data_IF_606820198933
#
_entry.id   IF_606820198933
#
_cell.length_a   1.000
_cell.length_b   1.000
_cell.length_c   1.000
_cell.angle_alpha   90.00
_cell.angle_beta   90.00
_cell.angle_gamma   90.00
#
_symmetry.space_group_name_H-M   'P 1'
#
loop_
_entity.id
_entity.type
_entity.pdbx_description
1 polymer ?
#
# COMPACT_ATOMS: atom_id res chain seq x y z
N UNK A 1 -13.60 -31.43 -18.97
CA UNK A 1 -12.69 -30.74 -17.93
C UNK A 1 -13.28 -29.65 -18.09
N UNK A 2 -14.44 -28.60 -17.29
CA UNK A 2 -14.63 -27.38 -17.57
C UNK A 2 -13.80 -26.57 -17.01
N UNK A 3 -13.22 -25.42 -17.68
CA UNK A 3 -12.70 -24.48 -17.49
C UNK A 3 -13.10 -23.56 -16.19
N UNK A 4 -13.44 -24.18 -15.36
CA UNK A 4 -13.83 -22.83 -14.35
C UNK A 4 -13.17 -21.06 -14.61
N UNK A 5 -13.85 -20.65 -15.68
CA UNK A 5 -13.45 -18.99 -15.42
C UNK A 5 -13.36 -18.37 -14.30
N UNK A 6 -12.42 -17.66 -14.19
CA UNK A 6 -11.51 -17.09 -12.86
C UNK A 6 -12.84 -16.23 -12.46
N UNK A 7 -13.16 -16.11 -11.04
CA UNK A 7 -13.91 -15.41 -10.56
C UNK A 7 -13.02 -13.67 -10.73
N UNK A 8 -14.48 -12.89 -10.92
CA UNK A 8 -14.05 -11.81 -11.54
C UNK A 8 -13.57 -10.59 -10.19
N UNK A 9 -13.72 -11.13 -8.76
CA UNK A 9 -13.03 -10.12 -7.61
C UNK A 9 -11.32 -11.20 -7.77
N UNK A 10 -11.50 -12.16 -8.45
CA UNK A 10 -10.31 -12.50 -8.40
C UNK A 10 -9.41 -11.87 -9.64
N UNK A 11 -9.56 -12.14 -10.55
CA UNK A 11 -9.53 -11.10 -11.89
C UNK A 11 -9.11 -9.61 -11.55
N UNK A 12 -10.27 -8.87 -10.79
CA UNK A 12 -10.02 -7.56 -10.29
C UNK A 12 -8.75 -7.37 -9.21
N UNK A 13 -8.85 -8.17 -8.31
CA UNK A 13 -7.48 -8.12 -7.21
C UNK A 13 -5.84 -8.64 -8.09
N UNK A 14 -5.84 -9.02 -8.78
CA UNK A 14 -4.29 -9.56 -10.04
C UNK A 14 -4.31 -8.23 -10.77
N UNK A 15 -5.56 -8.05 -11.03
CA UNK A 15 -5.17 -6.45 -11.85
C UNK A 15 -4.36 -5.36 -11.46
N UNK A 16 -5.52 -5.06 -10.68
CA UNK A 16 -5.11 -3.75 -9.36
C UNK A 16 -3.74 -3.93 -8.69
N UNK A 17 -3.47 -5.15 -7.95
CA UNK A 17 -1.40 -5.56 -7.76
C UNK A 17 -1.10 -5.58 -8.58
N UNK A 18 -1.40 -5.93 -10.10
CA UNK A 18 -0.56 -5.60 -11.24
C UNK A 18 -0.09 -4.05 -11.65
N UNK A 19 -1.06 -3.70 -11.93
CA UNK A 19 -1.14 -2.22 -11.74
C UNK A 19 -0.40 -1.30 -10.49
N UNK A 20 -0.83 -1.68 -9.43
CA UNK A 20 0.11 -0.99 -7.95
C UNK A 20 1.41 -1.49 -8.32
N UNK A 21 2.29 -2.39 -8.65
CA UNK A 21 3.48 -2.78 -8.94
C UNK A 21 3.71 -2.35 -10.15
N UNK A 22 2.92 -2.01 -11.28
CA UNK A 22 3.95 -1.28 -12.38
C UNK A 22 3.81 0.39 -11.99
N UNK A 23 3.02 1.22 -11.44
CA UNK A 23 3.23 2.26 -10.87
C UNK A 23 4.36 2.77 -9.60
N UNK A 24 4.52 1.82 -8.93
CA UNK A 24 5.09 1.90 -7.61
C UNK A 24 7.00 1.43 -8.63
N UNK A 25 7.10 0.31 -9.38
CA UNK A 25 7.95 0.92 -10.58
C UNK A 25 8.37 1.97 -10.88
N UNK A 26 7.52 2.59 -11.69
CA UNK A 26 7.75 3.83 -12.29
C UNK A 26 7.94 5.00 -11.42
N UNK A 27 7.52 4.99 -10.17
CA UNK A 27 7.69 5.91 -9.38
C UNK A 27 9.25 5.75 -9.09
N UNK A 28 9.40 4.58 -8.56
CA UNK A 28 11.14 4.14 -8.27
C UNK A 28 12.00 4.70 -9.04
N UNK A 29 12.18 3.97 -10.09
CA UNK A 29 12.80 4.37 -11.28
C UNK A 29 13.22 5.76 -11.90
N UNK A 30 11.78 6.64 -11.89
CA UNK A 30 11.69 8.03 -12.90
C UNK A 30 11.14 8.88 -11.95
N UNK A 31 10.51 8.57 -10.75
CA UNK A 31 10.44 9.81 -10.06
C UNK A 31 11.16 10.03 -8.18
N UNK A 32 12.32 8.65 -8.46
CA UNK A 32 12.95 8.95 -7.03
C UNK A 32 12.24 7.92 -5.86
N UNK A 33 11.50 7.40 -6.21
CA UNK A 33 10.13 6.84 -5.06
C UNK A 33 9.02 7.93 -4.94
N UNK A 34 9.27 8.75 -5.20
CA UNK A 34 7.66 9.82 -4.96
C UNK A 34 6.91 9.24 -5.31
N UNK A 35 5.28 9.12 -4.06
CA UNK A 35 4.24 8.27 -4.32
C UNK A 35 3.50 9.22 -5.38
N UNK A 36 2.77 8.06 -6.32
CA UNK A 36 1.95 8.32 -7.73
C UNK A 36 0.86 9.23 -7.03
N UNK A 37 0.03 9.68 -7.77
CA UNK A 37 -1.46 9.96 -7.57
C UNK A 37 -2.44 8.30 -7.47
N UNK A 38 -2.08 7.52 -7.88
CA UNK A 38 -2.45 6.10 -7.75
C UNK A 38 -1.83 4.82 -6.64
N UNK A 39 -0.83 5.65 -5.80
CA UNK A 39 -0.89 4.99 -4.67
C UNK A 39 -0.92 5.84 -3.39
N UNK A 40 -1.88 6.89 -3.78
CA UNK A 40 -2.10 7.62 -3.29
C UNK A 40 -3.72 8.16 -3.12
N UNK A 41 -4.74 6.96 -2.56
CA UNK A 41 -6.28 7.01 -2.43
C UNK A 41 -7.17 8.12 -2.01
N UNK A 42 -8.12 8.62 -2.64
CA UNK A 42 -8.90 9.84 -1.90
C UNK A 42 -9.53 8.69 -1.53
N UNK A 43 -10.11 9.37 0.26
CA UNK A 43 -10.45 8.40 1.12
C UNK A 43 -12.23 8.90 1.62
N UNK A 44 -13.23 8.39 1.51
CA UNK A 44 -14.35 8.46 2.10
C UNK A 44 -14.99 7.46 2.81
N UNK A 45 -15.29 8.07 4.04
CA UNK A 45 -16.34 7.42 5.15
C UNK A 45 -17.30 7.83 5.51
N UNK A 46 -18.63 7.15 5.32
CA UNK A 46 -20.08 7.28 5.95
C UNK A 46 -20.46 8.87 4.89
N UNK A 47 -20.01 9.12 3.98
CA UNK A 47 -20.47 10.13 2.58
C UNK A 47 -19.23 11.25 2.97
N UNK A 48 -18.71 11.09 3.81
CA UNK A 48 -17.23 12.28 4.25
C UNK A 48 -16.07 11.84 3.38
N UNK A 49 -15.54 13.14 2.67
CA UNK A 49 -14.27 12.81 1.99
C UNK A 49 -13.52 13.52 3.08
N UNK A 50 -12.37 12.52 3.45
CA UNK A 50 -11.11 12.70 4.46
C UNK A 50 -9.73 13.00 3.36
N UNK A 51 -9.87 13.08 2.55
CA UNK A 51 -8.59 13.37 1.63
C UNK A 51 -7.94 11.87 1.41
N UNK A 52 -6.67 12.29 0.27
CA UNK A 52 -5.56 11.29 -0.17
C UNK A 52 -4.73 10.94 1.08
N UNK A 53 -4.66 9.56 1.05
CA UNK A 53 -3.52 8.94 1.96
C UNK A 53 -2.58 8.02 1.16
N UNK A 54 -1.14 8.45 1.65
CA UNK A 54 -0.38 7.73 1.34
C UNK A 54 -0.42 5.89 1.73
N UNK A 55 -0.85 4.73 0.82
CA UNK A 55 -0.64 3.64 1.55
C UNK A 55 0.11 2.47 0.73
N UNK A 56 0.55 1.49 1.29
CA UNK A 56 1.61 0.39 0.44
C UNK A 56 0.99 -0.41 0.09
N UNK A 57 1.45 -1.53 -0.53
CA UNK A 57 0.98 -3.10 -0.71
C UNK A 57 2.61 -3.81 -0.52
N UNK A 58 2.58 -4.57 0.68
CA UNK A 58 3.06 -5.42 1.50
C UNK A 58 3.44 -6.66 0.43
N UNK A 59 4.68 -6.86 0.76
CA UNK A 59 4.60 -8.81 0.43
C UNK A 59 4.11 -9.28 1.30
N UNK A 60 3.54 -10.40 0.43
CA UNK A 60 2.93 -11.70 1.67
C UNK A 60 3.40 -12.14 2.80
N UNK A 61 4.84 -12.55 2.57
CA UNK A 61 5.92 -13.41 3.27
C UNK A 61 6.97 -12.02 3.07
N UNK A 62 6.54 -10.39 4.34
CA UNK A 62 7.12 -9.99 4.84
C UNK A 62 8.91 -9.83 5.37
N UNK A 63 9.09 -11.06 6.08
CA UNK A 63 9.99 -10.68 7.28
C UNK A 63 11.23 -10.48 6.62
N UNK A 64 11.58 -11.18 5.61
CA UNK A 64 13.18 -11.09 5.09
C UNK A 64 13.30 -9.91 4.88
N UNK A 65 12.25 -9.44 3.74
CA UNK A 65 12.65 -7.67 3.18
C UNK A 65 12.23 -6.91 4.91
N UNK A 66 11.52 -7.04 5.49
CA UNK A 66 11.42 -6.30 6.78
C UNK A 66 12.71 -6.51 7.28
N UNK A 67 13.00 -7.47 7.70
CA UNK A 67 14.81 -7.76 8.14
C UNK A 67 15.94 -6.78 7.64
N UNK A 68 16.03 -6.95 6.35
CA UNK A 68 16.65 -6.00 5.61
C UNK A 68 16.48 -4.50 5.76
N UNK A 69 15.12 -4.02 5.82
CA UNK A 69 14.94 -2.64 5.86
C UNK A 69 15.14 -2.05 7.27
N UNK A 70 14.60 -3.06 8.10
CA UNK A 70 15.55 -2.56 9.55
C UNK A 70 16.84 -2.50 9.57
N UNK A 71 17.37 -3.62 9.22
CA UNK A 71 19.19 -3.48 9.10
C UNK A 71 19.46 -1.92 8.09
N UNK A 72 19.15 -1.30 7.09
CA UNK A 72 19.40 -0.26 6.60
C UNK A 72 19.28 0.59 7.31
N UNK A 73 17.61 1.02 8.08
CA UNK A 73 17.66 1.98 8.81
C UNK A 73 18.90 2.39 10.13
N UNK A 74 19.00 0.70 10.43
CA UNK A 74 19.72 0.88 11.88
C UNK A 74 21.63 1.02 11.53
N UNK A 75 21.72 0.75 10.46
CA UNK A 75 23.19 0.76 9.67
C UNK A 75 23.59 2.56 9.53
N UNK A 76 22.50 3.06 8.22
CA UNK A 76 22.97 4.15 7.66
C UNK A 76 22.31 4.94 8.32
N UNK A 77 23.39 5.84 9.24
CA UNK A 77 22.75 7.03 10.37
C UNK A 77 22.23 8.19 9.41
N UNK A 78 23.42 8.57 7.74
CA UNK A 78 23.38 8.90 7.28
C UNK A 78 21.61 9.16 5.78
N UNK A 79 20.72 9.95 6.19
CA UNK A 79 19.40 9.62 5.38
C UNK A 79 19.46 10.09 4.00
N UNK A 80 20.28 10.57 3.41
CA UNK A 80 20.54 10.52 2.45
C UNK A 80 21.61 9.36 1.32
N UNK A 81 22.44 8.71 2.21
CA UNK A 81 22.70 7.22 1.59
C UNK A 81 21.57 6.02 2.30
N UNK A 82 21.41 6.24 2.95
CA UNK A 82 19.91 5.74 3.20
C UNK A 82 19.17 5.24 1.90
N UNK A 83 18.63 6.77 1.50
CA UNK A 83 17.52 7.18 0.63
C UNK A 83 17.98 6.56 -0.53
N UNK A 84 19.07 6.67 -0.99
CA UNK A 84 20.35 6.05 -2.58
C UNK A 84 19.82 4.61 -2.46
N UNK A 85 20.46 3.39 -0.94
CA UNK A 85 20.68 2.43 -0.85
C UNK A 85 19.11 1.85 -1.15
N UNK A 86 18.07 2.56 -0.19
CA UNK A 86 16.51 1.80 -0.57
C UNK A 86 16.10 2.06 -2.17
N UNK A 87 16.53 3.30 -2.60
CA UNK A 87 16.11 3.34 -4.15
C UNK A 87 16.84 2.36 -5.18
N UNK A 88 17.71 2.21 -4.86
CA UNK A 88 18.61 0.71 -5.64
C UNK A 88 17.63 -0.51 -5.24
N UNK A 89 17.60 -0.31 -4.15
CA UNK A 89 17.24 -1.83 -3.67
C UNK A 89 15.73 -1.92 -4.23
N UNK A 90 15.17 -1.33 -4.07
CA UNK A 90 13.57 -1.08 -4.69
C UNK A 90 13.23 -1.17 -6.34
N UNK A 91 14.30 -0.22 -6.69
CA UNK A 91 14.05 -0.17 -8.53
C UNK A 91 14.48 -1.41 -8.87
N UNK A 92 15.42 -2.70 -8.39
CA UNK A 92 15.60 -4.00 -8.99
C UNK A 92 14.71 -4.90 -9.14
N UNK A 93 14.36 -5.63 -8.13
CA UNK A 93 13.08 -6.68 -8.89
C UNK A 93 12.02 -6.31 -7.59
N UNK A 94 11.83 -5.52 -6.86
CA UNK A 94 11.26 -5.78 -5.60
C UNK A 94 9.42 -5.69 -6.64
N UNK A 95 9.03 -5.07 -7.12
CA UNK A 95 8.08 -4.88 -7.21
C UNK A 95 7.48 -5.94 -9.20
N UNK A 96 8.75 -6.81 -9.27
CA UNK A 96 8.41 -7.41 -10.76
C UNK A 96 7.44 -8.38 -10.77
N UNK A 97 6.80 -9.06 -9.30
CA UNK A 97 6.38 -10.05 -9.14
C UNK A 97 4.82 -9.84 -8.05
N UNK A 98 4.19 -9.17 -8.85
CA UNK A 98 2.56 -8.81 -8.32
C UNK A 98 2.12 -9.84 -6.88
N UNK A 99 2.32 -10.89 -7.98
CA UNK A 99 1.53 -12.46 -6.71
C UNK A 99 2.64 -12.81 -5.80
N UNK A 100 3.24 -12.00 -5.46
CA UNK A 100 4.18 -11.93 -4.20
C UNK A 100 3.45 -10.70 -3.14
N UNK A 101 2.85 -10.10 -3.43
CA UNK A 101 2.24 -8.79 -2.30
C UNK A 101 0.81 -9.27 -2.01
N UNK A 102 0.70 -8.78 -0.57
CA UNK A 102 -0.90 -9.10 0.02
C UNK A 102 -1.54 -8.07 -0.48
N UNK A 103 -2.99 -8.20 -0.71
CA UNK A 103 -3.91 -7.55 -0.69
C UNK A 103 -4.30 -6.41 -0.08
N UNK A 104 -3.92 -6.77 1.13
CA UNK A 104 -4.14 -5.92 2.43
C UNK A 104 -3.70 -4.60 2.19
N UNK A 105 -3.88 -3.61 2.11
CA UNK A 105 -3.17 -2.20 1.60
C UNK A 105 -2.85 -1.61 3.28
N UNK A 106 -1.80 -0.90 3.58
CA UNK A 106 -1.35 -0.52 4.59
C UNK A 106 -1.07 1.07 4.96
N UNK A 107 -1.62 2.43 5.57
CA UNK A 107 -0.85 3.53 5.83
C UNK A 107 -0.70 3.44 6.94
N UNK A 108 0.61 4.75 7.40
CA UNK A 108 0.94 5.07 8.31
C UNK A 108 0.58 6.56 8.70
N UNK A 109 0.12 6.94 9.98
CA UNK A 109 -0.49 7.91 10.43
C UNK A 109 0.55 8.35 11.68
N UNK A 110 0.40 9.51 11.99
CA UNK A 110 0.69 9.90 13.06
C UNK A 110 0.35 9.99 14.32
N UNK A 111 0.61 9.97 15.57
CA UNK A 111 0.08 10.11 16.73
C UNK A 111 -1.45 11.42 16.76
N UNK A 112 -2.37 10.09 17.09
CA UNK A 112 -3.58 11.28 17.40
C UNK A 112 -4.18 11.82 16.24
N UNK A 113 -3.68 11.11 15.37
CA UNK A 113 -4.23 11.54 13.64
C UNK A 113 -5.77 11.10 13.63
N UNK A 114 -6.36 12.55 13.23
CA UNK A 114 -8.04 12.54 12.87
C UNK A 114 -8.37 12.10 12.48
N UNK A 115 -7.86 11.54 10.74
CA UNK A 115 -8.33 10.71 10.12
C UNK A 115 -8.51 9.37 10.60
N UNK A 116 -7.54 9.17 10.85
CA UNK A 116 -6.99 7.49 11.50
C UNK A 116 -7.92 7.46 12.50
N UNK A 117 -8.21 8.16 13.68
CA UNK A 117 -9.52 7.64 14.68
C UNK A 117 -10.57 7.59 14.31
N UNK A 118 -11.28 8.91 12.84
CA UNK A 118 -12.54 8.30 12.20
C UNK A 118 -12.45 7.08 11.44
N UNK A 119 -11.34 6.83 10.92
CA UNK A 119 -11.37 5.53 10.16
C UNK A 119 -11.74 4.68 10.95
N UNK A 120 -10.50 4.32 11.80
CA UNK A 120 -10.75 2.85 13.07
C UNK A 120 -12.28 3.00 13.89
N UNK A 121 -12.98 4.47 13.65
CA UNK A 121 -14.37 4.60 14.36
C UNK A 121 -15.55 3.78 13.26
N UNK A 122 -14.98 4.30 12.38
CA UNK A 122 -16.25 3.62 11.25
C UNK A 122 -16.01 2.04 10.89
N UNK A 123 -14.77 1.72 10.87
CA UNK A 123 -14.72 0.59 10.26
C UNK A 123 -14.49 0.34 9.03
N UNK A 124 -14.56 0.70 8.38
CA UNK A 124 -15.14 0.73 6.79
C UNK A 124 -14.91 2.12 6.21
N UNK A 125 -14.32 1.94 4.88
CA UNK A 125 -14.07 3.31 3.86
C UNK A 125 -14.26 2.77 2.41
N UNK A 126 -14.16 3.76 1.91
CA UNK A 126 -14.30 3.36 0.14
C UNK A 126 -12.64 4.00 -0.32
N UNK A 127 -11.73 3.51 -0.92
CA UNK A 127 -10.47 3.88 -1.30
C UNK A 127 -10.82 4.45 -2.57
N UNK A 128 -10.35 5.66 -3.14
CA UNK A 128 -10.47 5.43 -4.58
C UNK A 128 -9.18 5.71 -5.09
N UNK A 129 -8.74 5.39 -6.41
CA UNK A 129 -7.58 5.40 -6.72
C UNK A 129 -7.84 5.60 -8.20
N UNK A 130 -6.59 6.71 -8.70
CA UNK A 130 -6.74 7.22 -10.23
C UNK A 130 -4.81 7.43 -10.34
N UNK A 131 -4.58 7.13 -11.55
CA UNK A 131 -3.35 6.55 -12.65
C UNK A 131 -3.65 6.75 -13.84
N UNK A 132 -3.19 7.29 -14.77
CA UNK A 132 -3.61 7.36 -15.84
C UNK A 132 -4.72 7.11 -16.73
N UNK A 133 -4.67 6.14 -17.23
CA UNK A 133 -6.19 5.98 -17.88
C UNK A 133 -6.84 4.99 -16.91
N UNK A 134 -6.44 4.37 -15.43
CA UNK A 134 -7.28 3.43 -14.71
C UNK A 134 -7.41 4.15 -13.33
N UNK A 135 -9.15 3.80 -12.98
CA UNK A 135 -9.41 4.12 -11.89
C UNK A 135 -9.95 2.70 -10.87
N UNK A 136 -9.36 3.06 -10.14
CA UNK A 136 -10.51 1.80 -8.53
C UNK A 136 -10.99 2.41 -7.96
N UNK A 137 -12.16 2.16 -7.37
CA UNK A 137 -12.93 2.24 -6.12
C UNK A 137 -13.33 1.02 -5.21
N UNK A 138 -12.57 0.95 -4.39
CA UNK A 138 -12.03 -0.11 -3.44
C UNK A 138 -12.82 0.09 -2.28
N UNK A 139 -14.46 -0.49 -1.67
CA UNK A 139 -14.90 -0.54 -0.95
C UNK A 139 -13.70 -1.71 0.30
N UNK A 140 -13.27 -0.56 1.89
CA UNK A 140 -12.63 -1.58 2.66
C UNK A 140 -12.98 -1.73 3.92
N UNK A 141 -12.67 -3.06 4.78
CA UNK A 141 -12.85 -2.98 6.29
C UNK A 141 -11.34 -2.49 6.66
N UNK A 142 -11.63 -1.45 7.78
CA UNK A 142 -10.06 -0.94 8.41
C UNK A 142 -10.30 -1.51 9.90
N UNK A 143 -8.77 -1.87 9.86
CA UNK A 143 -8.20 -2.29 11.40
C UNK A 143 -7.11 -1.24 11.87
N UNK A 144 -6.92 -1.22 13.23
CA UNK A 144 -5.33 -0.88 13.74
C UNK A 144 -4.75 -2.04 13.69
N UNK A 145 -3.61 -2.09 13.06
CA UNK A 145 -2.33 -2.86 13.03
C UNK A 145 -2.02 -3.15 14.37
N UNK A 146 -1.61 -4.15 15.26
CA UNK A 146 -0.73 -4.36 16.38
C UNK A 146 0.78 -4.22 15.77
N UNK A 147 1.66 -3.73 16.78
CA UNK A 147 3.33 -3.56 16.38
C UNK A 147 3.70 -4.90 15.99
N UNK A 148 3.11 -6.54 17.06
CA UNK A 148 4.11 -7.49 16.79
C UNK A 148 3.35 -8.08 15.04
N UNK A 149 2.74 -7.33 14.49
CA UNK A 149 1.89 -7.74 13.09
C UNK A 149 3.03 -7.50 12.17
N UNK A 150 3.34 -8.50 11.11
CA UNK A 150 4.60 -8.51 10.21
C UNK A 150 3.77 -7.38 8.87
N UNK A 151 2.83 -6.82 8.47
CA UNK A 151 2.44 -5.99 7.89
C UNK A 151 2.58 -4.56 8.79
N UNK A 152 2.47 -4.42 9.61
CA UNK A 152 2.69 -3.30 10.95
C UNK A 152 4.17 -2.86 10.72
N UNK A 153 5.08 -4.29 11.14
CA UNK A 153 6.61 -4.13 11.07
C UNK A 153 7.30 -3.80 9.32
N UNK A 154 6.41 -4.42 8.22
CA UNK A 154 7.12 -3.87 7.18
C UNK A 154 6.59 -2.15 6.38
N UNK A 155 5.49 -1.97 6.86
CA UNK A 155 4.72 -0.58 6.44
C UNK A 155 6.29 0.31 7.62
N UNK A 156 5.77 0.16 9.14
CA UNK A 156 6.92 1.42 9.68
C UNK A 156 8.25 1.03 9.23
N UNK A 157 9.06 0.33 8.86
CA UNK A 157 10.30 -0.20 8.58
C UNK A 157 10.64 0.35 6.99
N UNK A 158 9.59 0.44 5.94
CA UNK A 158 9.91 0.59 5.00
C UNK A 158 9.20 2.13 5.26
N UNK A 159 8.40 3.31 5.53
CA UNK A 159 8.72 4.58 5.79
C UNK A 159 9.56 4.92 6.41
N UNK A 160 10.34 4.80 7.59
CA UNK A 160 11.72 4.73 8.16
C UNK A 160 12.84 4.92 7.40
N UNK A 161 12.81 4.20 5.93
CA UNK A 161 13.99 4.90 5.40
C UNK A 161 13.86 5.74 4.30
N UNK A 162 12.54 6.38 4.19
CA UNK A 162 12.36 6.99 3.83
C UNK A 162 11.89 9.00 4.30
N UNK A 163 11.54 8.62 5.65
CA UNK A 163 11.15 9.57 6.98
C UNK A 163 12.23 8.97 8.34
N UNK A 164 13.34 9.98 8.07
CA UNK A 164 14.22 9.90 9.22
C UNK A 164 13.53 10.31 10.54
N UNK A 165 12.62 10.77 10.64
CA UNK A 165 11.94 11.61 12.07
C UNK A 165 10.52 10.95 12.38
N UNK A 166 10.17 9.81 11.74
CA UNK A 166 8.73 9.16 12.31
C UNK A 166 8.79 9.31 14.07
N UNK A 167 7.69 9.95 14.41
CA UNK A 167 7.16 10.10 15.64
C UNK A 167 7.11 8.78 16.22
N UNK A 168 7.36 9.18 17.72
CA UNK A 168 7.10 7.58 18.40
C UNK A 168 5.34 7.90 18.30
N UNK A 169 4.65 6.47 18.65
CA UNK A 169 3.12 6.53 19.05
C UNK A 169 2.71 5.92 17.54
N UNK A 170 2.94 6.29 16.32
CA UNK A 170 2.12 6.52 15.02
C UNK A 170 1.25 5.09 15.27
N UNK A 171 0.71 4.99 14.16
CA UNK A 171 -0.64 4.37 14.14
C UNK A 171 -0.41 3.65 12.72
N UNK A 172 -0.48 2.22 12.25
CA UNK A 172 -0.41 1.29 11.12
C UNK A 172 -1.61 1.19 10.97
N UNK A 173 -3.16 1.78 10.07
CA UNK A 173 -3.93 0.67 9.74
C UNK A 173 -3.99 -0.01 8.40
N UNK A 174 -4.92 -1.18 8.78
CA UNK A 174 -5.00 -1.93 7.48
C UNK A 174 -6.37 -1.95 6.79
N UNK A 175 -6.13 -1.97 5.40
CA UNK A 175 -7.17 -1.73 4.69
C UNK A 175 -7.74 -2.83 3.79
N UNK A 176 -8.26 -3.81 4.56
CA UNK A 176 -8.95 -4.76 3.52
C UNK A 176 -10.01 -4.84 2.33
N UNK A 177 -9.35 -5.06 1.30
CA UNK A 177 -10.39 -4.34 0.20
C UNK A 177 -12.09 -5.94 0.37
N UNK A 178 -12.65 -5.27 -0.11
CA UNK A 178 -14.11 -6.03 -0.30
C UNK A 178 -13.80 -5.91 -2.04
N UNK A 179 -13.41 -7.46 -2.83
CA UNK A 179 -13.14 -7.70 -4.26
C UNK A 179 -14.63 -7.95 -4.88
N UNK A 180 -15.29 -8.42 -3.77
CA UNK A 180 -16.73 -8.42 -4.50
C UNK A 180 -17.45 -7.64 -4.69
N UNK A 181 -17.18 -6.41 -3.95
CA UNK A 181 -17.53 -5.11 -4.50
C UNK A 181 -16.60 -3.86 -5.16
N UNK A 182 -15.30 -4.34 -5.60
CA UNK A 182 -14.96 -3.54 -6.36
C UNK A 182 -14.68 -3.21 -7.56
N UNK A 183 -14.77 -1.73 -7.91
CA UNK A 183 -14.84 -1.32 -9.18
C UNK A 183 -13.63 -0.62 -9.93
N UNK A 184 -13.80 -0.97 -11.38
CA UNK A 184 -12.59 -0.60 -12.21
C UNK A 184 -13.22 -0.13 -13.26
N UNK A 185 -12.60 1.14 -13.43
CA UNK A 185 -12.57 1.88 -14.87
C UNK A 185 -11.72 2.19 -15.21
N UNK A 186 -11.35 1.91 -16.96
CA UNK A 186 -12.29 0.82 -17.41
C UNK A 186 -12.18 -0.49 -16.85
N UNK A 187 -13.57 -1.29 -17.23
CA UNK A 187 -13.19 -2.75 -16.67
C UNK A 187 -11.88 -3.29 -16.59
N UNK A 188 -12.06 -4.07 -15.62
CA UNK A 188 -10.33 -5.35 -16.07
C UNK A 188 -10.48 -6.44 -17.32
N UNK A 189 -10.35 -6.44 -18.13
CA UNK A 189 -10.29 -7.13 -19.24
C UNK A 189 -10.84 -8.88 -18.63
N UNK A 190 -11.87 -9.38 -19.46
CA UNK A 190 -12.25 -11.00 -18.50
C UNK A 190 -12.95 -10.81 -17.24
N UNK A 191 -13.53 -9.82 -17.06
CA UNK A 191 -14.69 -9.12 -15.89
C UNK A 191 -16.05 -8.67 -16.28
#
# INVERSE_FOLDING_TARGET
>A
MQEQQPDRAELTRKHFLGWQCRIRQISIRDHAGRPSPGMRPDVSASGHDLGAITVLINKAEPEEITAQFRYMVKKTLDPAERYDAVIKLLAAAYYQKPHEFSDLLTGLFGPGSGPATHLIGQGRCELRFTQFSQTYALPCSVSLLEQSDPSYQATFWHNSLFNPEIPAGVMVLGFQPDWDDAHADPKVPGT
#
